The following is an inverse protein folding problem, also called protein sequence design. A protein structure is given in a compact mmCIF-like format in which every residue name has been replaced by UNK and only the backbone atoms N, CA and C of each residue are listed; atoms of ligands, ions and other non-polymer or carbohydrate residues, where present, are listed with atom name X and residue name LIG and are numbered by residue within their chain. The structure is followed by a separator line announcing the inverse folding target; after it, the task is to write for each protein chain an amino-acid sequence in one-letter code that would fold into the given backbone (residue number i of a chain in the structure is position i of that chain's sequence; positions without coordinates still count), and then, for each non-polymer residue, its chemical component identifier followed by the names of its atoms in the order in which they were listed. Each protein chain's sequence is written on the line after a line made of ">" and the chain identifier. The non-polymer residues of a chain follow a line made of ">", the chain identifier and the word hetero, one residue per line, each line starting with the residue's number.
data_IF_732170311098
#
_entry.id   IF_732170311098
#
_cell.length_a   1.000
_cell.length_b   1.000
_cell.length_c   1.000
_cell.angle_alpha   90.00
_cell.angle_beta   90.00
_cell.angle_gamma   90.00
#
_symmetry.space_group_name_H-M   'P 1'
#
loop_
_entity.id
_entity.type
_entity.pdbx_description
1 polymer ?
#
# COMPACT_ATOMS: atom_id res chain seq x y z
N UNK A 1 -6.11 22.29 86.04
CA UNK A 1 -6.93 23.37 85.52
C UNK A 1 -5.71 24.55 84.33
N UNK A 2 -5.54 24.73 83.52
CA UNK A 2 -6.58 24.77 82.13
C UNK A 2 -5.65 24.69 81.04
N UNK A 3 -5.86 23.69 79.86
CA UNK A 3 -5.47 24.08 78.86
C UNK A 3 -6.39 25.10 78.08
N UNK A 4 -6.60 25.86 77.22
CA UNK A 4 -6.07 26.09 76.29
C UNK A 4 -5.57 27.12 75.08
N UNK A 5 -4.71 27.19 73.82
CA UNK A 5 -4.67 27.83 72.69
C UNK A 5 -4.09 26.76 71.89
N UNK A 6 -4.09 26.46 70.93
CA UNK A 6 -5.60 26.77 69.90
C UNK A 6 -4.36 27.93 68.49
N UNK A 7 -4.40 27.21 67.60
CA UNK A 7 -4.06 27.25 66.15
C UNK A 7 -2.67 27.73 65.47
N UNK A 8 -2.86 27.46 64.17
CA UNK A 8 -1.46 27.43 62.93
C UNK A 8 -0.42 26.30 63.44
N UNK A 9 -0.30 25.70 62.17
CA UNK A 9 0.91 24.68 61.79
C UNK A 9 0.12 24.81 60.16
N UNK A 10 0.06 25.89 59.59
CA UNK A 10 0.02 26.28 58.17
C UNK A 10 1.36 26.48 57.30
N UNK A 11 2.17 25.34 56.55
CA UNK A 11 2.45 26.17 55.38
C UNK A 11 3.39 27.14 55.16
N UNK A 12 4.99 26.71 55.23
CA UNK A 12 6.05 27.39 55.17
C UNK A 12 7.01 26.55 55.50
N UNK A 13 8.01 25.45 54.89
CA UNK A 13 8.83 25.88 54.16
C UNK A 13 9.02 24.74 53.13
N UNK A 14 9.19 24.20 52.06
CA UNK A 14 9.47 23.41 51.01
C UNK A 14 10.82 24.62 50.18
N UNK A 15 11.97 24.36 50.30
CA UNK A 15 12.84 24.53 48.97
C UNK A 15 14.27 24.36 49.89
N UNK A 16 14.58 23.41 50.51
CA UNK A 16 16.08 23.51 50.29
C UNK A 16 16.17 21.90 50.36
N UNK A 17 16.91 20.83 48.98
CA UNK A 17 18.19 20.57 48.38
C UNK A 17 18.18 20.12 47.04
N UNK A 18 17.56 20.84 45.97
CA UNK A 18 17.64 20.88 44.65
C UNK A 18 18.95 20.98 43.90
N UNK A 19 19.70 20.45 43.99
CA UNK A 19 21.42 20.32 43.49
C UNK A 19 22.34 19.55 44.02
N UNK A 20 22.54 18.30 42.97
CA UNK A 20 23.46 17.32 42.77
C UNK A 20 23.13 16.74 40.89
N UNK A 21 24.36 18.19 40.69
CA UNK A 21 24.12 17.56 38.99
C UNK A 21 25.56 17.87 38.76
N UNK A 22 25.99 16.77 37.86
CA UNK A 22 27.31 16.28 36.81
C UNK A 22 28.65 16.12 37.65
N UNK A 23 28.82 14.99 37.69
CA UNK A 23 30.18 14.37 37.20
C UNK A 23 30.20 12.90 36.06
N UNK A 24 29.92 12.91 34.98
CA UNK A 24 30.32 11.17 34.46
C UNK A 24 30.47 12.07 33.13
N UNK A 25 31.53 12.87 32.19
CA UNK A 25 32.28 12.39 31.45
C UNK A 25 31.34 11.78 29.44
N UNK A 26 31.57 12.82 29.03
CA UNK A 26 31.84 12.97 27.29
C UNK A 26 32.22 11.81 26.96
N UNK A 27 31.23 11.22 26.30
CA UNK A 27 31.23 10.39 25.01
C UNK A 27 30.91 11.17 23.85
N UNK A 28 31.87 12.06 23.64
CA UNK A 28 31.86 12.57 21.70
C UNK A 28 32.50 11.63 20.91
N UNK A 29 31.79 10.92 20.43
CA UNK A 29 31.51 10.25 19.42
C UNK A 29 30.86 10.13 18.61
N UNK A 30 30.44 11.24 17.79
CA UNK A 30 29.43 11.45 16.31
C UNK A 30 29.02 10.12 15.77
N UNK A 31 27.73 9.38 16.26
CA UNK A 31 27.05 8.81 15.40
C UNK A 31 26.22 9.56 14.18
N UNK A 32 27.24 9.85 12.99
CA UNK A 32 27.04 10.40 11.97
C UNK A 32 25.29 10.02 11.99
N UNK A 33 24.66 11.25 11.31
CA UNK A 33 23.50 11.26 11.03
C UNK A 33 23.90 11.34 9.39
N UNK A 34 23.86 9.63 9.12
CA UNK A 34 23.53 9.25 7.33
C UNK A 34 22.55 10.08 7.00
N UNK A 35 22.80 11.28 6.59
CA UNK A 35 21.54 11.77 5.66
C UNK A 35 21.83 11.18 4.28
N UNK A 36 20.31 9.95 4.20
CA UNK A 36 20.46 9.36 3.14
C UNK A 36 20.32 10.23 1.93
N UNK A 37 21.37 10.83 0.98
CA UNK A 37 21.06 10.95 -0.31
C UNK A 37 20.95 9.73 -1.23
N UNK A 38 19.56 9.58 -1.19
CA UNK A 38 19.06 9.10 -2.01
C UNK A 38 19.62 9.00 -3.48
N UNK A 39 20.86 8.52 -3.66
CA UNK A 39 21.39 8.44 -5.20
C UNK A 39 19.53 7.82 -6.09
N UNK A 40 19.20 8.94 -6.85
CA UNK A 40 18.38 8.76 -7.73
C UNK A 40 18.90 7.53 -8.72
N UNK A 41 17.98 6.39 -8.28
CA UNK A 41 18.10 5.17 -9.13
C UNK A 41 16.88 5.28 -10.29
N UNK A 42 17.24 4.79 -11.66
CA UNK A 42 16.66 4.63 -12.65
C UNK A 42 15.99 3.09 -13.00
N UNK A 43 15.07 2.90 -13.14
CA UNK A 43 14.96 1.42 -14.00
C UNK A 43 13.97 1.38 -14.99
N UNK A 44 13.98 -0.32 -15.89
CA UNK A 44 13.21 -0.15 -16.67
C UNK A 44 12.10 -0.94 -15.99
N UNK A 45 10.79 -0.44 -16.31
CA UNK A 45 9.68 -1.03 -16.13
C UNK A 45 9.72 -2.31 -16.69
N UNK A 46 10.10 -2.88 -17.72
CA UNK A 46 9.64 -4.29 -18.38
C UNK A 46 11.02 -4.79 -18.27
N UNK A 47 12.05 -4.91 -17.76
CA UNK A 47 13.22 -5.13 -16.90
C UNK A 47 14.02 -4.40 -16.18
N UNK A 48 12.87 -5.01 -15.01
CA UNK A 48 14.01 -4.58 -13.48
C UNK A 48 15.28 -4.69 -13.15
N UNK A 49 16.06 -5.79 -13.61
CA UNK A 49 17.09 -5.91 -13.75
C UNK A 49 18.26 -4.80 -14.26
N UNK A 50 17.37 -3.69 -15.19
CA UNK A 50 18.02 -2.99 -16.33
C UNK A 50 17.87 -1.60 -14.90
N UNK A 51 19.23 -1.35 -14.35
CA UNK A 51 19.48 -0.59 -13.51
C UNK A 51 20.06 0.70 -13.88
N UNK A 52 20.23 2.01 -13.56
CA UNK A 52 20.71 2.99 -14.05
C UNK A 52 21.18 4.34 -12.41
N UNK A 53 21.83 5.04 -12.70
CA UNK A 53 22.21 6.38 -11.75
C UNK A 53 21.17 7.63 -12.79
N UNK A 54 20.89 7.31 -13.81
CA UNK A 54 20.67 8.20 -14.51
C UNK A 54 19.40 8.19 -15.47
N UNK A 55 18.80 9.12 -15.77
CA UNK A 55 17.45 9.09 -16.59
C UNK A 55 18.39 8.66 -18.43
N UNK A 56 17.48 8.15 -18.40
CA UNK A 56 18.02 7.63 -20.25
C UNK A 56 17.04 6.28 -20.72
N UNK A 57 17.28 5.25 -21.69
CA UNK A 57 16.18 4.73 -22.65
C UNK A 57 17.13 3.71 -21.72
N UNK A 58 16.11 1.75 -21.65
CA UNK A 58 17.01 0.87 -21.18
C UNK A 58 17.44 0.61 -22.21
N UNK A 59 18.45 -0.27 -22.63
CA UNK A 59 19.45 -1.00 -23.56
C UNK A 59 19.15 -2.17 -24.05
N UNK A 60 17.69 -2.96 -23.48
CA UNK A 60 17.32 -3.86 -23.62
C UNK A 60 16.50 -3.80 -24.65
N UNK A 61 14.71 -2.82 -24.44
CA UNK A 61 13.91 -2.30 -25.28
C UNK A 61 13.66 -0.92 -25.62
N UNK A 62 14.63 0.08 -25.21
CA UNK A 62 14.92 1.32 -25.86
C UNK A 62 13.59 2.22 -24.93
N UNK A 63 12.80 1.43 -24.05
CA UNK A 63 12.30 2.44 -23.32
C UNK A 63 12.42 3.51 -22.43
N UNK A 64 11.74 4.57 -21.76
CA UNK A 64 12.05 5.27 -20.98
C UNK A 64 12.56 4.47 -19.78
N UNK A 65 13.86 4.84 -19.18
CA UNK A 65 14.15 4.49 -17.36
C UNK A 65 13.29 5.27 -16.93
N UNK A 66 12.31 4.71 -15.58
CA UNK A 66 11.62 4.87 -14.46
C UNK A 66 12.25 5.24 -13.32
N UNK A 67 12.19 6.50 -12.52
CA UNK A 67 12.76 6.98 -11.42
C UNK A 67 12.50 5.40 -10.03
N UNK A 68 13.41 5.11 -10.10
CA UNK A 68 13.10 4.15 -8.77
C UNK A 68 13.50 4.71 -7.53
N UNK A 69 12.11 5.06 -7.27
CA UNK A 69 11.45 5.49 -5.46
C UNK A 69 11.79 4.11 -5.28
N UNK A 70 11.74 3.86 -3.84
CA UNK A 70 12.40 3.01 -3.21
C UNK A 70 10.88 1.90 -3.12
N UNK A 71 10.35 2.61 -3.11
CA UNK A 71 8.51 2.07 -3.19
C UNK A 71 7.49 2.19 -4.12
N UNK A 72 7.85 2.81 -5.67
CA UNK A 72 7.20 2.61 -6.75
C UNK A 72 8.00 1.99 -7.97
N UNK A 73 7.23 0.49 -7.92
CA UNK A 73 7.12 -0.14 -9.46
C UNK A 73 5.94 -0.46 -9.49
N UNK A 74 5.00 0.26 -10.22
CA UNK A 74 3.55 -0.86 -10.31
C UNK A 74 2.77 -0.62 -9.09
N UNK A 75 2.53 0.13 -8.39
CA UNK A 75 2.20 0.31 -7.47
C UNK A 75 0.46 0.53 -8.15
N UNK A 76 -0.73 0.06 -7.58
CA UNK A 76 -1.75 0.47 -7.67
C UNK A 76 -2.32 2.11 -7.72
N UNK A 77 -1.92 2.59 -6.85
CA UNK A 77 -1.51 4.42 -6.57
C UNK A 77 -0.61 5.01 -7.50
N UNK A 78 0.45 4.67 -8.12
CA UNK A 78 1.16 4.76 -9.31
C UNK A 78 0.22 4.50 -10.62
N UNK A 79 -0.54 3.78 -10.79
CA UNK A 79 -0.73 3.50 -11.87
C UNK A 79 -2.30 4.46 -12.58
N UNK A 80 -3.06 4.14 -11.37
CA UNK A 80 -4.89 4.57 -11.05
C UNK A 80 -4.70 5.76 -10.20
N UNK A 81 -3.75 6.28 -9.72
CA UNK A 81 -3.85 7.43 -9.49
C UNK A 81 -4.83 7.57 -7.99
N UNK A 82 -6.02 8.36 -7.06
CA UNK A 82 -6.70 8.32 -6.29
C UNK A 82 -7.39 7.09 -6.06
N UNK A 83 -7.21 6.84 -4.79
CA UNK A 83 -8.19 4.79 -4.64
C UNK A 83 -9.80 5.34 -4.52
N UNK A 84 -10.51 4.36 -4.67
CA UNK A 84 -11.98 4.61 -5.07
C UNK A 84 -12.39 5.16 -3.16
N UNK A 85 -11.74 4.42 -2.40
CA UNK A 85 -11.88 4.47 -1.32
C UNK A 85 -10.81 4.68 -0.27
N UNK A 86 -10.78 5.46 0.99
CA UNK A 86 -9.09 5.23 1.67
C UNK A 86 -9.82 6.21 3.06
N UNK A 87 -9.63 4.85 3.93
CA UNK A 87 -9.74 5.05 5.84
C UNK A 87 -8.47 4.52 6.26
N UNK A 88 -7.92 5.50 7.00
CA UNK A 88 -6.88 4.88 8.08
C UNK A 88 -7.89 4.32 9.62
N UNK A 89 -7.36 3.26 10.08
CA UNK A 89 -7.96 1.96 10.82
C UNK A 89 -6.78 1.91 12.06
N UNK A 90 -6.69 2.19 13.08
CA UNK A 90 -5.95 1.82 13.99
C UNK A 90 -4.08 1.47 13.63
N UNK A 91 -3.56 2.34 12.95
CA UNK A 91 -2.25 2.83 12.30
C UNK A 91 -2.17 2.15 11.37
N UNK A 92 -2.95 1.48 10.55
CA UNK A 92 -3.45 0.55 9.05
C UNK A 92 -4.07 1.61 8.14
N UNK A 93 -3.33 2.46 7.21
CA UNK A 93 -3.95 3.03 6.23
C UNK A 93 -4.70 2.27 4.51
N UNK A 94 -5.98 1.92 4.84
CA UNK A 94 -6.56 1.32 4.04
C UNK A 94 -7.21 1.62 2.80
N UNK A 95 -6.59 1.70 1.08
CA UNK A 95 -6.84 2.08 0.29
C UNK A 95 -7.35 1.29 -0.88
N UNK A 96 -8.44 1.40 -1.28
CA UNK A 96 -9.50 0.40 -2.15
C UNK A 96 -9.57 1.36 -3.64
N UNK A 97 -9.61 0.77 -4.43
CA UNK A 97 -9.47 0.54 -5.86
C UNK A 97 -10.52 -0.46 -6.53
N UNK A 98 -11.48 -0.09 -6.86
CA UNK A 98 -12.10 -0.08 -7.44
C UNK A 98 -13.29 0.07 -8.84
N UNK A 99 -13.22 -0.61 -10.19
CA UNK A 99 -13.24 -0.48 -11.28
C UNK A 99 -13.85 -1.63 -11.76
N UNK A 100 -14.84 -1.74 -13.40
CA UNK A 100 -15.20 -2.64 -13.67
C UNK A 100 -14.19 -3.53 -14.34
N UNK A 101 -14.33 -4.66 -15.11
CA UNK A 101 -13.52 -5.57 -15.81
C UNK A 101 -13.07 -4.98 -16.93
N UNK A 102 -14.01 -4.24 -17.11
CA UNK A 102 -13.91 -3.64 -18.67
C UNK A 102 -12.71 -2.14 -18.60
N UNK A 103 -13.12 -1.57 -17.79
CA UNK A 103 -12.36 -0.15 -17.08
C UNK A 103 -10.99 -0.87 -17.16
N UNK A 104 -11.05 -2.07 -16.23
CA UNK A 104 -9.30 -2.47 -16.03
C UNK A 104 -8.62 -2.91 -17.07
N UNK A 105 -9.52 -3.71 -18.13
CA UNK A 105 -8.66 -4.08 -19.26
C UNK A 105 -8.61 -3.31 -20.15
N UNK A 106 -9.49 -2.31 -20.43
CA UNK A 106 -8.85 -1.19 -20.80
C UNK A 106 -7.00 -0.33 -20.72
N UNK A 107 -7.19 -0.14 -19.24
CA UNK A 107 -6.07 0.76 -18.60
C UNK A 107 -5.32 -0.11 -19.04
N UNK A 108 -5.11 -1.55 -18.89
CA UNK A 108 -4.07 -2.48 -19.12
C UNK A 108 -3.47 -2.24 -20.60
N UNK A 109 -4.77 -2.50 -21.68
CA UNK A 109 -4.08 -2.11 -22.90
C UNK A 109 -3.77 -0.86 -22.85
N UNK A 110 -3.97 -0.14 -22.32
CA UNK A 110 -3.80 1.18 -22.90
C UNK A 110 -2.06 1.20 -22.69
N UNK A 111 -1.82 0.66 -20.89
CA UNK A 111 -0.63 1.06 -21.03
C UNK A 111 0.29 0.21 -21.37
N UNK A 112 0.27 -1.43 -21.70
CA UNK A 112 0.88 -2.41 -22.24
C UNK A 112 0.59 -2.23 -23.96
N UNK A 113 -0.25 -1.29 -24.65
CA UNK A 113 -0.17 -1.52 -25.95
C UNK A 113 -0.10 -0.01 -26.61
N UNK A 114 0.21 0.94 -25.72
CA UNK A 114 1.27 2.37 -26.52
C UNK A 114 2.58 2.19 -26.47
N UNK A 115 2.75 1.05 -26.07
CA UNK A 115 4.35 0.51 -26.12
C UNK A 115 4.80 -0.56 -27.71
N UNK A 116 3.69 -1.55 -28.11
CA UNK A 116 3.90 -2.01 -29.07
C UNK A 116 3.73 -1.71 -30.64
N UNK A 117 3.61 -0.48 -30.24
CA UNK A 117 3.29 0.26 -31.45
C UNK A 117 4.91 0.71 -32.48
N UNK A 118 5.75 0.50 -31.58
CA UNK A 118 7.28 0.71 -32.14
C UNK A 118 7.99 -0.30 -32.56
N UNK A 119 7.06 -1.70 -32.33
CA UNK A 119 8.37 -2.81 -32.76
C UNK A 119 8.14 -3.16 -33.93
N UNK A 120 9.14 -3.01 -35.15
CA UNK A 120 9.26 -3.32 -36.40
C UNK A 120 9.02 -4.90 -36.02
N UNK A 121 8.45 -5.77 -36.77
CA UNK A 121 8.09 -7.04 -37.14
C UNK A 121 9.54 -7.84 -37.60
N UNK A 122 10.27 -7.62 -36.98
CA UNK A 122 12.25 -7.96 -37.65
C UNK A 122 12.10 -9.64 -37.24
N UNK A 123 11.75 -10.30 -37.84
CA UNK A 123 11.87 -11.92 -37.73
C UNK A 123 12.55 -12.86 -36.59
N UNK A 124 11.76 -12.74 -36.00
CA UNK A 124 12.48 -13.52 -34.55
C UNK A 124 12.14 -15.10 -34.44
N UNK A 125 13.44 -15.24 -35.28
CA UNK A 125 13.54 -17.19 -34.90
C UNK A 125 14.18 -17.03 -33.60
N UNK A 126 13.65 -17.62 -32.55
CA UNK A 126 14.80 -18.04 -31.43
C UNK A 126 14.22 -18.23 -29.57
N UNK A 127 14.05 -19.53 -29.78
CA UNK A 127 14.29 -19.90 -28.36
C UNK A 127 13.22 -19.44 -27.19
N UNK A 128 12.09 -20.25 -27.44
CA UNK A 128 11.15 -20.61 -25.99
C UNK A 128 12.47 -20.70 -24.66
N UNK A 129 12.13 -19.70 -24.21
CA UNK A 129 12.28 -20.05 -22.66
C UNK A 129 11.53 -19.31 -21.55
N UNK A 130 11.56 -20.02 -20.46
CA UNK A 130 10.08 -19.55 -19.86
C UNK A 130 9.52 -18.80 -19.55
N UNK A 131 8.42 -18.03 -19.92
CA UNK A 131 7.93 -16.81 -19.06
C UNK A 131 7.04 -17.70 -18.11
N UNK A 132 7.23 -17.33 -16.79
CA UNK A 132 6.36 -17.81 -15.77
C UNK A 132 5.66 -16.45 -15.67
N UNK A 133 4.66 -16.79 -16.85
CA UNK A 133 3.48 -16.09 -17.00
C UNK A 133 2.37 -16.36 -15.67
N UNK A 134 1.39 -15.74 -15.38
CA UNK A 134 0.32 -15.65 -14.30
C UNK A 134 -0.42 -17.36 -14.97
N UNK A 135 -0.80 -18.31 -14.20
CA UNK A 135 -1.23 -19.79 -14.37
C UNK A 135 -2.83 -19.16 -14.83
N UNK A 136 -2.84 -19.57 -16.20
CA UNK A 136 -4.39 -19.10 -16.67
C UNK A 136 -5.76 -19.38 -15.84
N UNK A 137 -5.40 -20.28 -15.36
CA UNK A 137 -6.59 -20.32 -14.34
C UNK A 137 -6.24 -19.32 -13.32
N UNK A 138 -5.67 -18.93 -12.62
CA UNK A 138 -5.29 -17.67 -11.84
C UNK A 138 -5.72 -16.21 -12.33
N UNK A 139 -5.54 -16.48 -13.58
CA UNK A 139 -6.02 -14.75 -14.48
C UNK A 139 -7.70 -15.09 -14.79
N UNK A 140 -8.25 -16.02 -15.15
CA UNK A 140 -9.51 -16.61 -15.31
C UNK A 140 -10.11 -16.36 -13.96
N UNK A 141 -9.79 -16.66 -12.24
CA UNK A 141 -10.50 -16.40 -11.62
C UNK A 141 -10.63 -15.07 -11.04
N UNK A 142 -9.31 -14.26 -11.45
CA UNK A 142 -9.33 -12.52 -11.11
C UNK A 142 -9.72 -12.13 -11.87
N UNK A 143 -10.90 -12.34 -12.93
CA UNK A 143 -11.68 -12.02 -14.37
C UNK A 143 -12.45 -12.55 -13.83
N UNK A 144 -13.33 -13.36 -12.95
CA UNK A 144 -14.48 -13.83 -12.89
C UNK A 144 -15.82 -12.89 -12.63
N UNK A 145 -15.28 -11.96 -11.87
CA UNK A 145 -16.34 -11.32 -11.92
C UNK A 145 -16.32 -10.00 -12.20
N UNK A 146 -17.39 -8.97 -11.80
CA UNK A 146 -17.78 -7.63 -12.55
C UNK A 146 -17.06 -6.42 -12.49
N UNK A 147 -16.14 -7.11 -11.47
CA UNK A 147 -15.57 -6.00 -10.93
C UNK A 147 -13.89 -6.16 -10.61
N UNK A 148 -13.19 -5.65 -11.02
CA UNK A 148 -11.89 -5.79 -10.09
C UNK A 148 -11.42 -4.82 -9.33
N UNK A 149 -11.04 -5.54 -8.28
CA UNK A 149 -10.37 -4.74 -6.94
C UNK A 149 -9.73 -5.01 -6.48
N UNK A 150 -8.63 -3.72 -6.02
CA UNK A 150 -7.00 -3.95 -5.45
C UNK A 150 -7.38 -3.59 -4.09
N UNK A 151 -6.45 -3.81 -2.80
CA UNK A 151 -6.62 -2.95 -1.97
C UNK A 151 -4.93 -3.31 -1.13
N UNK A 152 -4.84 -2.03 -1.08
CA UNK A 152 -3.48 -1.23 -0.22
C UNK A 152 -3.58 -1.40 1.29
N UNK A 153 -2.65 -2.17 2.19
CA UNK A 153 -2.85 -1.88 3.71
C UNK A 153 -1.28 -1.49 3.53
N UNK A 154 -1.62 -0.27 4.35
CA UNK A 154 0.01 0.23 4.76
C UNK A 154 -0.17 0.60 5.92
N UNK A 155 0.71 0.44 6.80
CA UNK A 155 1.26 0.96 7.77
C UNK A 155 1.33 2.21 8.33
N UNK A 156 0.80 3.06 8.91
CA UNK A 156 1.09 4.12 8.96
C UNK A 156 2.49 4.92 9.05
N UNK A 157 2.94 4.28 10.07
CA UNK A 157 4.78 4.79 10.51
C UNK A 157 5.25 4.76 9.46
N UNK A 158 5.41 3.30 9.43
CA UNK A 158 7.04 2.98 8.06
C UNK A 158 6.53 3.28 6.88
N UNK A 159 5.04 3.15 6.34
CA UNK A 159 4.38 3.72 5.03
C UNK A 159 4.84 2.05 4.16
N UNK A 160 5.38 1.22 4.91
CA UNK A 160 5.31 -0.10 4.50
C UNK A 160 4.01 -0.79 3.90
N UNK A 161 3.96 -1.73 3.55
CA UNK A 161 2.86 -2.95 3.18
C UNK A 161 2.72 -3.73 4.21
N UNK A 162 1.31 -3.71 5.16
CA UNK A 162 1.02 -4.79 6.42
C UNK A 162 1.46 -6.08 5.52
N UNK A 163 3.02 -6.54 6.27
CA UNK A 163 3.36 -8.05 6.07
C UNK A 163 2.35 -9.37 6.76
N UNK A 164 2.25 -10.56 5.78
CA UNK A 164 1.63 -11.29 5.88
C UNK A 164 0.12 -11.13 6.17
N UNK A 165 -0.39 -10.11 5.85
CA UNK A 165 -2.13 -9.97 6.34
C UNK A 165 -2.68 -10.94 4.80
N UNK A 166 -3.87 -11.42 5.61
CA UNK A 166 -5.10 -11.82 4.46
C UNK A 166 -5.84 -10.76 4.61
N UNK A 167 -6.82 -10.65 3.39
CA UNK A 167 -7.50 -9.38 3.71
C UNK A 167 -8.90 -10.24 2.67
N UNK A 168 -9.69 -9.92 3.21
CA UNK A 168 -10.94 -10.22 2.79
C UNK A 168 -12.22 -8.79 2.42
N UNK A 169 -13.04 -9.28 1.65
CA UNK A 169 -14.35 -8.20 0.95
C UNK A 169 -15.81 -8.89 1.59
N UNK A 170 -16.30 -8.63 2.10
CA UNK A 170 -17.88 -8.52 2.29
C UNK A 170 -18.40 -7.75 1.47
N UNK A 171 -19.83 -7.72 0.84
CA UNK A 171 -20.03 -7.06 -0.16
C UNK A 171 -21.66 -7.80 0.32
N UNK A 172 -22.87 -6.63 0.21
CA UNK A 172 -24.14 -6.32 0.78
C UNK A 172 -24.79 -5.91 -0.67
N UNK A 173 -25.57 -6.31 -1.80
CA UNK A 173 -26.22 -5.80 -2.94
C UNK A 173 -27.50 -5.03 -2.48
N UNK A 174 -27.92 -4.22 -2.98
CA UNK A 174 -29.28 -3.75 -3.14
C UNK A 174 -30.35 -4.34 -3.01
N UNK A 175 -30.82 -5.35 -3.10
CA UNK A 175 -31.44 -6.62 -2.81
C UNK A 175 -30.78 -7.15 -1.34
N UNK A 176 -30.23 -6.38 -0.63
CA UNK A 176 -29.79 -7.37 0.36
C UNK A 176 -29.20 -8.68 0.14
N UNK A 177 -28.77 -9.33 -0.31
CA UNK A 177 -27.65 -10.19 -0.94
C UNK A 177 -26.40 -10.43 -0.28
N UNK A 178 -25.47 -11.28 0.47
CA UNK A 178 -24.49 -10.84 0.77
C UNK A 178 -23.72 -12.15 0.39
N UNK A 179 -22.57 -11.79 -0.45
CA UNK A 179 -20.91 -12.12 -0.16
C UNK A 179 -20.21 -11.97 -0.06
N UNK A 180 -19.52 -12.67 0.50
CA UNK A 180 -17.30 -12.39 0.69
C UNK A 180 -16.52 -12.95 -0.37
N UNK A 181 -15.42 -12.65 -0.34
CA UNK A 181 -14.21 -12.62 -1.40
C UNK A 181 -12.73 -12.55 -0.56
N UNK A 182 -11.76 -13.71 -0.86
CA UNK A 182 -10.53 -13.33 -0.18
C UNK A 182 -9.71 -13.15 -0.95
N UNK A 183 -9.35 -11.57 -1.02
CA UNK A 183 -8.48 -11.22 -1.83
C UNK A 183 -6.69 -12.08 -2.21
N UNK A 184 -6.28 -12.32 -3.21
CA UNK A 184 -5.02 -13.09 -3.64
C UNK A 184 -4.20 -11.43 -3.40
N UNK A 185 -2.79 -12.29 -2.29
CA UNK A 185 -1.70 -11.21 -1.57
C UNK A 185 -0.79 -11.43 -3.05
N UNK A 186 -0.42 -9.89 -3.35
CA UNK A 186 0.58 -10.04 -4.68
C UNK A 186 2.12 -9.04 -4.36
N UNK A 187 3.16 -8.51 -4.70
CA UNK A 187 4.04 -8.01 -4.47
C UNK A 187 3.90 -6.86 -3.31
N UNK A 188 2.82 -5.79 -3.51
CA UNK A 188 2.67 -4.65 -2.86
C UNK A 188 0.86 -4.16 -2.45
N UNK A 189 0.08 -4.83 -2.77
CA UNK A 189 -1.21 -5.17 -3.14
C UNK A 189 -1.83 -6.48 -2.83
N UNK A 190 -3.19 -6.62 -2.51
CA UNK A 190 -4.02 -7.72 -2.74
C UNK A 190 -5.32 -7.53 -3.55
N UNK A 191 -5.50 -8.57 -4.43
CA UNK A 191 -6.56 -8.24 -5.61
C UNK A 191 -7.13 -9.32 -5.92
N UNK A 192 -8.50 -9.00 -6.09
CA UNK A 192 -9.22 -10.03 -6.94
C UNK A 192 -10.55 -9.12 -7.97
N UNK A 193 -11.31 -10.39 -7.62
CA UNK A 193 -12.48 -10.02 -8.46
C UNK A 193 -13.92 -9.91 -7.82
N UNK A 194 -15.16 -8.93 -7.77
CA UNK A 194 -16.28 -9.20 -7.05
C UNK A 194 -17.33 -8.90 -8.18
N UNK A 195 -18.37 -9.38 -7.63
CA UNK A 195 -19.94 -9.84 -8.78
C UNK A 195 -20.54 -8.69 -8.34
N UNK A 196 -20.51 -7.61 -8.78
CA UNK A 196 -21.57 -5.94 -8.85
C UNK A 196 -22.75 -6.08 -9.76
N UNK A 197 -23.48 -7.14 -9.71
CA UNK A 197 -24.37 -6.52 -11.23
C UNK A 197 -25.53 -6.09 -11.01
N UNK A 198 -26.15 -5.61 -10.09
CA UNK A 198 -27.08 -5.12 -9.67
C UNK A 198 -27.12 -3.70 -9.80
N UNK A 199 -27.73 -3.07 -10.45
CA UNK A 199 -27.50 -1.45 -10.46
C UNK A 199 -28.24 -0.71 -8.66
N UNK A 200 -27.22 -0.20 -8.18
CA UNK A 200 -27.49 0.40 -7.30
C UNK A 200 -26.21 0.77 -6.09
N UNK A 201 -26.85 0.89 -4.69
CA UNK A 201 -25.54 1.15 -3.94
C UNK A 201 -25.54 -0.50 -3.48
N UNK A 202 -24.21 -0.79 -3.60
CA UNK A 202 -23.77 -1.49 -2.23
C UNK A 202 -22.93 -1.24 -1.17
N UNK A 203 -23.15 -2.42 -0.29
CA UNK A 203 -22.37 -2.08 1.25
C UNK A 203 -20.95 -2.92 1.10
N UNK A 204 -19.60 -2.63 1.17
CA UNK A 204 -18.45 -3.30 1.16
C UNK A 204 -17.84 -3.26 2.56
N UNK A 205 -17.73 -4.04 3.18
CA UNK A 205 -16.88 -4.59 4.12
C UNK A 205 -15.57 -4.90 3.90
N UNK A 206 -14.40 -4.29 3.96
CA UNK A 206 -13.19 -4.69 3.92
C UNK A 206 -12.32 -5.03 5.41
N UNK A 207 -11.88 -6.20 5.12
CA UNK A 207 -11.28 -6.47 6.32
C UNK A 207 -9.83 -7.25 5.89
N UNK A 208 -8.97 -6.06 7.20
CA UNK A 208 -7.35 -6.43 6.95
C UNK A 208 -6.90 -7.55 8.03
N UNK A 209 -6.71 -8.56 8.13
CA UNK A 209 -6.19 -9.10 9.42
C UNK A 209 -4.96 -9.39 9.19
N UNK A 210 -4.18 -9.18 10.32
CA UNK A 210 -2.62 -9.18 10.29
C UNK A 210 -1.91 -9.34 11.83
N UNK A 211 -0.95 -10.75 11.93
CA UNK A 211 -1.01 -11.62 13.19
C UNK A 211 -2.18 -11.08 14.35
N UNK A 212 -3.05 -10.98 15.63
CA UNK A 212 -3.68 -11.11 16.07
C UNK A 212 -4.87 -10.42 16.21
N UNK A 213 -4.99 -9.30 15.06
CA UNK A 213 -5.98 -7.95 15.11
C UNK A 213 -6.12 -7.95 13.55
N UNK A 214 -7.50 -7.84 13.76
CA UNK A 214 -8.09 -7.72 12.35
C UNK A 214 -9.21 -5.92 12.26
N UNK A 215 -8.79 -5.37 10.98
CA UNK A 215 -8.96 -3.72 10.70
C UNK A 215 -10.13 -4.00 10.14
N UNK A 216 -11.44 -3.38 10.07
CA UNK A 216 -12.50 -3.27 9.13
C UNK A 216 -12.60 -1.57 9.04
N UNK A 217 -13.01 -1.39 7.73
CA UNK A 217 -13.16 0.08 6.96
C UNK A 217 -14.75 -0.60 6.28
N UNK A 218 -15.47 -0.14 6.48
CA UNK A 218 -17.18 0.10 5.58
C UNK A 218 -17.25 1.26 5.05
N UNK A 219 -17.67 0.82 3.15
CA UNK A 219 -18.02 1.92 2.61
C UNK A 219 -19.47 1.99 1.51
N UNK A 220 -19.89 2.51 0.91
CA UNK A 220 -20.87 2.41 0.16
C UNK A 220 -20.35 2.72 -1.53
N UNK A 221 -20.73 1.65 -2.37
CA UNK A 221 -19.94 1.92 -4.07
C UNK A 221 -21.46 1.84 -5.04
N UNK A 222 -21.93 2.81 -5.83
CA UNK A 222 -23.29 2.57 -6.09
C UNK A 222 -22.44 2.43 -7.77
N UNK A 223 -23.33 1.31 -8.17
CA UNK A 223 -23.19 0.77 -9.52
C UNK A 223 -24.09 1.39 -10.23
N UNK A 224 -23.68 2.17 -11.45
CA UNK A 224 -24.90 3.13 -12.33
C UNK A 224 -25.15 2.09 -13.54
#
# INVERSE_FOLDING_TARGET
>A
MKTPFVLVISLALLSASYAIAQDHQHHDAQTKKMQQESKEVYTCPMHPEVVSDKPGKCPKCGMKLVKKTAKQEMSPASMMGKPTFEKSVEGVNIQVWLMTQDEHKKMMKDHMGSEMKGMDHGKMHGKKEGKEGMNPDMMKEMMAGTHHVMVMATDEETKSVVENAEVKIAVTSPSDKSSAVELKSMKDHFGGSLTLDEKGAYTLDVWVSSKEKTRTASFKYDVK
#
